data_IF_166354046897
#
_entry.id   IF_166354046897
#
_cell.length_a   1.000
_cell.length_b   1.000
_cell.length_c   1.000
_cell.angle_alpha   90.00
_cell.angle_beta   90.00
_cell.angle_gamma   90.00
#
_symmetry.space_group_name_H-M   'P 1'
#
loop_
_entity.id
_entity.type
_entity.pdbx_description
1 polymer ?
#
# COMPACT_ATOMS: atom_id res chain seq x y z
N UNK A 1 -4.42 32.29 8.24
CA UNK A 1 -3.68 31.44 7.68
C UNK A 1 -4.65 30.79 5.95
N UNK A 2 -5.56 30.57 5.80
CA UNK A 2 -6.40 29.99 4.95
C UNK A 2 -5.88 31.04 3.15
N UNK A 3 -5.84 32.55 3.14
CA UNK A 3 -5.83 33.27 2.17
C UNK A 3 -4.15 33.20 2.57
N UNK A 4 -3.10 32.91 2.80
CA UNK A 4 -2.10 32.90 2.32
C UNK A 4 -1.53 31.61 1.35
N UNK A 5 -2.00 30.40 1.70
CA UNK A 5 -2.24 29.33 0.79
C UNK A 5 -2.34 29.53 -0.39
N UNK A 6 -3.95 29.94 -0.48
CA UNK A 6 -4.30 30.39 -1.82
C UNK A 6 -3.60 31.35 -2.76
N UNK A 7 -2.98 31.93 -1.93
CA UNK A 7 -1.80 33.01 -2.86
C UNK A 7 -0.75 32.49 -3.28
N UNK A 8 0.05 31.40 -2.63
CA UNK A 8 1.37 30.58 -3.12
C UNK A 8 1.00 29.69 -4.09
N UNK A 9 -0.54 29.12 -4.21
CA UNK A 9 -0.52 28.27 -5.64
C UNK A 9 -0.93 29.19 -6.68
N UNK A 10 -1.72 30.49 -6.66
CA UNK A 10 -1.75 31.09 -7.76
C UNK A 10 -0.60 31.90 -8.13
N UNK A 11 0.21 31.88 -7.28
CA UNK A 11 1.49 32.91 -7.86
C UNK A 11 2.44 31.53 -8.38
N UNK A 12 2.27 30.40 -8.39
CA UNK A 12 3.07 29.35 -8.58
C UNK A 12 2.59 28.97 -10.51
N UNK A 13 1.24 29.23 -10.07
CA UNK A 13 0.32 28.76 -11.78
C UNK A 13 0.75 30.07 -12.37
N UNK A 14 0.79 31.60 -12.15
CA UNK A 14 0.79 32.77 -13.12
C UNK A 14 2.33 32.72 -13.50
N UNK A 15 3.60 31.72 -12.62
CA UNK A 15 4.94 32.26 -12.88
C UNK A 15 4.72 30.95 -14.09
N UNK A 16 4.54 29.68 -14.02
CA UNK A 16 4.33 28.74 -14.95
C UNK A 16 3.55 29.00 -16.46
N UNK A 17 3.11 30.06 -16.67
CA UNK A 17 2.90 30.38 -18.05
C UNK A 17 3.65 31.05 -18.61
N UNK A 18 4.65 31.83 -18.13
CA UNK A 18 5.74 32.59 -18.93
C UNK A 18 6.98 31.81 -19.46
N UNK A 19 7.03 30.59 -19.31
CA UNK A 19 8.32 29.60 -18.92
C UNK A 19 7.55 28.82 -20.69
N UNK A 20 6.61 28.61 -21.18
CA UNK A 20 6.25 27.43 -22.20
C UNK A 20 6.67 27.73 -23.37
N UNK A 21 7.34 28.27 -23.85
CA UNK A 21 7.63 28.69 -25.37
C UNK A 21 8.91 28.92 -25.62
N UNK A 22 9.67 27.78 -25.39
CA UNK A 22 10.91 26.97 -26.70
C UNK A 22 10.71 25.59 -26.86
N UNK A 23 10.80 25.13 -27.56
CA UNK A 23 11.24 23.24 -27.98
C UNK A 23 10.23 22.20 -27.30
N UNK A 24 9.18 22.18 -27.86
CA UNK A 24 8.54 20.58 -28.11
C UNK A 24 9.79 19.55 -28.42
N UNK A 25 10.22 19.03 -27.71
CA UNK A 25 10.77 17.71 -27.89
C UNK A 25 9.56 16.80 -27.46
N UNK A 26 9.22 16.06 -28.39
CA UNK A 26 8.54 15.08 -28.40
C UNK A 26 8.33 14.11 -26.87
N UNK A 27 7.08 13.88 -26.27
CA UNK A 27 6.75 13.56 -25.54
C UNK A 27 7.59 12.08 -25.35
N UNK A 28 8.17 10.95 -24.04
CA UNK A 28 8.92 10.08 -24.24
C UNK A 28 7.53 8.98 -23.63
N UNK A 29 7.00 8.05 -24.34
CA UNK A 29 6.19 7.15 -23.99
C UNK A 29 6.88 5.77 -23.89
N UNK A 30 6.77 5.53 -22.29
CA UNK A 30 6.81 3.83 -22.10
C UNK A 30 6.17 2.90 -22.00
N UNK A 31 6.06 1.99 -22.45
CA UNK A 31 5.22 0.66 -22.03
C UNK A 31 5.94 -0.11 -21.30
N UNK A 32 5.38 -0.75 -19.65
CA UNK A 32 5.42 -1.62 -19.15
C UNK A 32 4.23 -2.09 -18.30
N UNK A 33 5.24 -3.19 -17.88
CA UNK A 33 3.95 -4.51 -16.67
C UNK A 33 4.78 -5.64 -16.41
N UNK A 34 3.80 -6.04 -15.97
CA UNK A 34 3.85 -7.62 -15.58
C UNK A 34 2.73 -8.51 -15.64
N UNK A 35 3.36 -9.78 -15.99
CA UNK A 35 2.49 -10.98 -16.65
C UNK A 35 2.77 -11.80 -15.72
N UNK A 36 1.57 -12.37 -14.72
CA UNK A 36 1.91 -13.21 -13.70
C UNK A 36 0.64 -14.23 -13.88
N UNK A 37 1.51 -15.43 -13.59
CA UNK A 37 0.30 -16.88 -12.82
C UNK A 37 1.16 -17.77 -12.09
N UNK A 38 0.19 -17.96 -10.98
CA UNK A 38 0.57 -18.96 -9.78
C UNK A 38 -0.63 -19.84 -9.65
N UNK A 39 -0.22 -21.19 -9.46
CA UNK A 39 -1.00 -22.23 -8.69
C UNK A 39 -0.85 -22.28 -7.11
N UNK A 40 -1.65 -22.47 -6.38
CA UNK A 40 -1.94 -22.03 -5.17
C UNK A 40 -3.10 -22.85 -4.57
N UNK A 41 -2.50 -23.76 -3.38
CA UNK A 41 -3.28 -24.60 -2.71
C UNK A 41 -3.35 -23.89 -1.40
N UNK A 42 -4.46 -23.80 -0.64
CA UNK A 42 -4.78 -23.22 0.64
C UNK A 42 -5.64 -24.13 1.15
N UNK A 43 -5.18 -24.20 2.20
CA UNK A 43 -5.74 -25.08 3.35
C UNK A 43 -6.09 -24.42 4.32
N UNK A 44 -7.72 -24.46 5.13
CA UNK A 44 -7.93 -23.70 6.42
C UNK A 44 -8.37 -24.84 7.40
N UNK A 45 -8.13 -24.53 8.60
CA UNK A 45 -8.88 -25.19 8.98
C UNK A 45 -10.28 -25.10 9.40
N UNK A 46 -11.29 -26.13 9.12
CA UNK A 46 -12.51 -26.56 9.26
C UNK A 46 -13.27 -26.16 7.98
N UNK A 47 -12.06 -25.91 7.01
CA UNK A 47 -13.04 -25.49 5.48
C UNK A 47 -11.87 -26.40 4.90
N UNK A 48 -12.68 -27.21 3.76
CA UNK A 48 -12.55 -27.71 2.70
C UNK A 48 -11.31 -27.16 1.62
N UNK A 49 -10.14 -27.39 1.74
CA UNK A 49 -8.86 -27.25 0.90
C UNK A 49 -9.00 -27.07 -0.60
N UNK A 50 -8.68 -25.57 -1.26
CA UNK A 50 -8.89 -25.13 -2.41
C UNK A 50 -7.84 -24.86 -3.08
N UNK A 51 -8.12 -24.90 -4.36
CA UNK A 51 -6.45 -24.83 -5.42
C UNK A 51 -7.11 -24.26 -6.03
N UNK A 52 -6.56 -23.29 -6.77
CA UNK A 52 -6.33 -22.63 -8.24
C UNK A 52 -5.59 -22.20 -8.99
N UNK A 53 -5.09 -22.28 -10.54
CA UNK A 53 -4.43 -21.77 -11.11
C UNK A 53 -4.90 -19.92 -11.61
N UNK A 54 -4.54 -19.33 -11.25
CA UNK A 54 -4.41 -17.85 -11.67
C UNK A 54 -3.79 -16.73 -11.15
N UNK A 55 -4.02 -15.47 -11.27
CA UNK A 55 -2.97 -14.03 -10.59
C UNK A 55 -4.28 -14.02 -9.87
N UNK A 56 -3.87 -13.97 -8.80
CA UNK A 56 -4.62 -13.92 -7.38
C UNK A 56 -5.14 -12.05 -7.32
N UNK A 57 -6.17 -11.47 -7.41
CA UNK A 57 -5.92 -10.08 -7.18
C UNK A 57 -5.43 -9.07 -7.95
N UNK A 58 -5.09 -9.29 -9.59
CA UNK A 58 -4.59 -8.02 -10.11
C UNK A 58 -3.32 -7.60 -10.13
N UNK A 59 -2.23 -9.32 -9.63
CA UNK A 59 -0.72 -9.06 -9.20
C UNK A 59 -0.21 -8.97 -11.07
N UNK A 60 -0.99 -9.39 -12.00
CA UNK A 60 -0.83 -8.48 -13.28
C UNK A 60 -1.21 -7.04 -13.14
N UNK A 61 0.00 -6.24 -14.05
CA UNK A 61 -0.36 -4.68 -14.53
C UNK A 61 0.36 -4.78 -15.89
N UNK A 62 -0.77 -3.58 -16.68
CA UNK A 62 0.41 -3.10 -18.13
C UNK A 62 0.14 -1.62 -17.41
N UNK A 63 1.42 -0.42 -17.64
CA UNK A 63 1.39 0.87 -17.63
C UNK A 63 1.71 1.72 -18.41
N UNK A 64 1.36 3.27 -18.83
CA UNK A 64 1.95 3.99 -19.91
C UNK A 64 2.84 4.91 -18.90
N UNK A 65 4.03 5.23 -19.46
CA UNK A 65 4.93 6.16 -18.28
C UNK A 65 5.07 7.28 -19.79
N UNK A 66 4.69 8.37 -18.96
CA UNK A 66 4.85 9.52 -20.09
C UNK A 66 5.57 10.36 -19.38
N UNK A 67 6.96 11.04 -20.21
CA UNK A 67 7.28 12.34 -19.79
C UNK A 67 8.08 13.26 -20.97
N UNK A 68 7.79 14.40 -20.49
CA UNK A 68 7.98 15.45 -21.66
C UNK A 68 9.02 16.76 -20.87
N UNK A 69 10.20 16.93 -21.48
CA UNK A 69 11.00 17.94 -20.93
C UNK A 69 10.68 19.42 -21.01
N UNK A 70 10.20 19.96 -20.13
CA UNK A 70 9.92 21.31 -20.08
C UNK A 70 10.93 22.41 -20.25
N UNK A 71 11.86 22.03 -20.31
CA UNK A 71 13.31 22.87 -19.95
C UNK A 71 13.24 23.45 -18.38
N UNK A 72 14.37 24.20 -18.80
CA UNK A 72 15.60 24.48 -16.71
C UNK A 72 15.09 23.40 -16.09
N UNK A 73 15.38 21.88 -15.96
CA UNK A 73 15.43 20.88 -15.51
C UNK A 73 14.02 20.72 -14.66
N UNK A 74 12.70 21.40 -15.65
CA UNK A 74 11.67 20.44 -14.98
C UNK A 74 10.72 19.97 -16.36
N UNK A 75 10.37 18.43 -16.05
CA UNK A 75 9.79 17.44 -16.22
C UNK A 75 8.20 17.59 -16.27
N UNK A 76 7.04 17.45 -16.75
CA UNK A 76 6.44 17.19 -17.01
C UNK A 76 5.82 15.23 -16.83
N UNK A 77 4.85 14.90 -15.93
CA UNK A 77 4.79 13.58 -15.97
C UNK A 77 3.74 12.77 -16.19
N UNK A 78 3.20 12.08 -16.31
CA UNK A 78 1.78 11.03 -16.07
C UNK A 78 1.97 9.59 -16.32
N UNK A 79 1.41 8.69 -15.24
CA UNK A 79 1.34 7.49 -14.87
C UNK A 79 0.16 7.21 -15.28
N UNK A 80 -0.36 5.88 -16.08
CA UNK A 80 -1.26 5.08 -15.95
C UNK A 80 -1.33 3.80 -16.13
N UNK A 81 -1.54 3.21 -14.68
CA UNK A 81 -1.26 1.71 -14.20
C UNK A 81 -2.56 1.18 -14.12
N UNK A 82 -2.80 0.21 -14.65
CA UNK A 82 -3.99 -0.47 -14.89
C UNK A 82 -3.77 -2.16 -14.41
N UNK A 83 -3.84 -2.91 -13.49
CA UNK A 83 -4.21 -4.34 -13.27
C UNK A 83 -5.24 -5.06 -13.91
N UNK A 84 -5.16 -6.60 -14.28
CA UNK A 84 -5.85 -7.52 -14.96
C UNK A 84 -5.48 -8.47 -14.23
N UNK A 85 -6.36 -9.61 -14.44
CA UNK A 85 -5.84 -10.99 -14.13
C UNK A 85 -5.92 -12.11 -15.91
N UNK A 86 -5.43 -13.63 -15.44
CA UNK A 86 -5.54 -13.98 -16.37
C UNK A 86 -6.84 -14.70 -16.89
N UNK A 87 -7.25 -14.90 -15.87
CA UNK A 87 -9.11 -15.77 -15.74
C UNK A 87 -10.09 -14.88 -16.29
N UNK A 88 -9.85 -13.49 -16.85
CA UNK A 88 -10.40 -12.51 -18.19
C UNK A 88 -11.07 -11.05 -17.72
N UNK A 89 -10.84 -10.41 -16.30
CA UNK A 89 -11.02 -9.45 -15.99
C UNK A 89 -9.82 -8.70 -16.22
N UNK A 90 -9.64 -7.60 -16.95
CA UNK A 90 -9.15 -5.87 -17.20
C UNK A 90 -10.07 -5.32 -16.48
N UNK A 91 -8.69 -4.43 -15.86
CA UNK A 91 -9.36 -2.74 -15.55
C UNK A 91 -9.32 -2.38 -14.05
N UNK A 92 -8.59 -2.85 -13.28
CA UNK A 92 -8.73 -2.57 -11.98
C UNK A 92 -7.67 -1.57 -11.55
N UNK A 93 -8.46 0.03 -11.69
CA UNK A 93 -7.14 1.08 -11.64
C UNK A 93 -6.57 1.12 -10.22
N UNK A 94 -4.99 1.21 -10.55
CA UNK A 94 -3.53 1.17 -10.36
C UNK A 94 -3.24 2.46 -9.49
N UNK A 95 -2.70 3.34 -10.04
CA UNK A 95 -1.98 4.67 -10.10
C UNK A 95 -2.24 5.09 -11.82
N UNK A 96 -2.69 5.97 -11.34
CA UNK A 96 -3.34 7.60 -12.02
C UNK A 96 -2.55 8.64 -12.04
N UNK A 97 -1.95 9.15 -12.77
CA UNK A 97 -1.42 10.39 -11.89
C UNK A 97 -0.81 11.33 -13.24
N UNK A 98 -0.28 12.52 -12.74
CA UNK A 98 0.33 13.68 -13.67
C UNK A 98 0.55 14.78 -12.58
N UNK A 99 1.74 15.11 -13.16
CA UNK A 99 2.42 15.80 -12.15
C UNK A 99 4.24 16.69 -12.75
N UNK A 100 5.03 17.09 -11.93
CA UNK A 100 6.20 17.85 -12.45
C UNK A 100 7.21 16.89 -11.68
N UNK A 101 8.52 17.02 -12.41
CA UNK A 101 9.43 16.59 -11.47
C UNK A 101 11.06 17.64 -11.78
N UNK A 102 11.58 17.53 -10.86
CA UNK A 102 13.19 18.11 -11.30
C UNK A 102 14.02 17.09 -10.75
N UNK A 103 15.34 16.98 -11.19
CA UNK A 103 16.36 16.55 -10.34
C UNK A 103 17.15 17.21 -9.16
N UNK A 104 16.61 18.96 -9.12
CA UNK A 104 17.31 19.64 -7.94
C UNK A 104 16.17 19.49 -6.62
N UNK A 105 14.93 19.12 -7.02
CA UNK A 105 14.15 19.41 -5.91
C UNK A 105 12.71 17.54 -5.47
N UNK A 106 12.58 16.84 -6.47
CA UNK A 106 11.89 15.54 -6.48
C UNK A 106 10.56 15.99 -7.54
N UNK A 107 9.69 15.12 -7.17
CA UNK A 107 8.46 15.44 -7.83
C UNK A 107 6.99 15.89 -7.06
N UNK A 108 6.18 16.37 -7.49
CA UNK A 108 4.73 16.55 -6.66
C UNK A 108 3.79 16.33 -7.73
N UNK A 109 3.02 15.22 -7.47
CA UNK A 109 1.84 14.55 -8.65
C UNK A 109 0.71 14.53 -7.97
N UNK A 110 -0.19 14.43 -8.91
CA UNK A 110 -1.22 14.91 -8.42
C UNK A 110 -2.60 13.17 -8.91
N UNK A 111 -3.17 12.97 -7.81
CA UNK A 111 -4.20 11.91 -8.78
C UNK A 111 -4.54 10.34 -7.87
N UNK A 112 -4.65 9.49 -8.32
CA UNK A 112 -4.34 8.36 -7.52
C UNK A 112 -3.16 7.87 -7.34
N UNK A 113 -2.69 7.68 -6.62
CA UNK A 113 -1.37 7.34 -6.05
C UNK A 113 -1.06 6.62 -5.01
N UNK A 114 -0.19 5.56 -4.96
CA UNK A 114 0.20 4.74 -3.98
C UNK A 114 0.62 5.92 -2.66
N UNK A 115 0.45 5.20 -1.43
CA UNK A 115 0.88 6.12 -0.04
C UNK A 115 2.07 6.15 0.16
N UNK A 116 3.02 6.83 0.66
CA UNK A 116 4.40 6.75 1.18
C UNK A 116 4.40 5.33 2.18
N UNK A 117 3.68 5.18 2.32
CA UNK A 117 3.62 3.81 3.36
C UNK A 117 4.00 2.66 2.43
N UNK A 118 3.19 2.46 1.51
CA UNK A 118 3.14 1.31 0.25
C UNK A 118 4.91 1.32 -0.03
N UNK A 119 5.48 2.48 -0.72
CA UNK A 119 6.33 2.22 -1.89
C UNK A 119 7.35 3.32 -1.26
N UNK A 120 7.49 3.84 -0.63
CA UNK A 120 8.72 4.02 -0.01
C UNK A 120 9.03 4.39 1.01
N UNK A 121 8.53 4.25 2.12
CA UNK A 121 8.98 3.54 3.81
C UNK A 121 8.66 2.27 4.17
N UNK A 122 9.05 1.04 4.03
CA UNK A 122 8.44 -0.41 4.39
C UNK A 122 7.44 -0.43 3.50
N UNK A 123 6.32 -1.25 3.73
CA UNK A 123 4.94 -1.95 2.95
C UNK A 123 6.31 -2.81 2.07
N UNK A 124 5.32 -2.69 0.99
CA UNK A 124 5.91 -3.93 0.28
C UNK A 124 7.34 -3.73 -0.35
N UNK A 125 7.77 -2.00 -0.21
CA UNK A 125 9.65 -2.34 -0.35
C UNK A 125 10.70 -3.11 0.47
N UNK A 126 9.62 -3.81 1.81
CA UNK A 126 10.73 -4.84 2.71
C UNK A 126 10.01 -6.17 2.20
N UNK A 127 9.02 -6.33 1.82
CA UNK A 127 8.53 -7.74 1.52
C UNK A 127 8.46 -8.25 0.15
N UNK A 128 9.88 -9.62 -0.06
CA UNK A 128 10.06 -10.07 -1.13
C UNK A 128 9.62 -10.93 -1.49
N UNK A 129 7.41 -11.02 -1.27
CA UNK A 129 7.56 -11.51 -1.97
C UNK A 129 5.82 -10.69 -2.11
N UNK A 130 5.74 -9.51 -2.17
CA UNK A 130 4.86 -8.94 -3.21
C UNK A 130 4.49 -9.26 -4.08
N UNK A 131 3.19 -9.38 -4.16
CA UNK A 131 2.35 -9.21 -5.84
C UNK A 131 2.51 -11.39 -5.67
N UNK A 132 2.53 -11.63 -5.08
CA UNK A 132 2.59 -13.12 -4.93
C UNK A 132 0.87 -13.40 -3.22
N UNK A 133 0.45 -14.91 -3.69
CA UNK A 133 -0.12 -15.42 -2.64
C UNK A 133 0.42 -15.55 -1.58
N UNK A 134 1.76 -15.08 -1.42
CA UNK A 134 2.63 -15.16 -0.30
C UNK A 134 3.16 -14.36 0.76
N UNK A 135 2.54 -12.90 -0.29
CA UNK A 135 2.95 -11.33 0.49
C UNK A 135 2.25 -11.65 1.88
N UNK A 136 3.68 -10.67 2.70
CA UNK A 136 3.13 -10.42 4.27
C UNK A 136 1.93 -9.67 4.40
N UNK A 137 1.93 -8.73 3.15
CA UNK A 137 0.48 -7.80 3.56
C UNK A 137 -0.54 -8.15 2.42
N UNK A 138 -2.04 -8.35 3.12
CA UNK A 138 -2.93 -7.93 2.97
C UNK A 138 -3.35 -9.91 2.80
N UNK A 139 -3.71 -10.23 1.51
CA UNK A 139 -4.24 -11.89 1.74
C UNK A 139 -3.89 -12.98 2.48
N UNK A 140 -3.91 -12.57 3.57
CA UNK A 140 -3.54 -13.35 4.82
C UNK A 140 -2.35 -13.19 5.02
N UNK A 141 -1.47 -11.96 5.23
CA UNK A 141 -0.28 -11.75 6.25
C UNK A 141 -0.50 -10.32 7.25
N UNK A 142 0.53 -10.04 8.10
CA UNK A 142 0.19 -10.01 9.17
C UNK A 142 1.57 -8.36 9.31
N UNK A 143 1.79 -8.22 8.33
CA UNK A 143 3.06 -7.27 8.28
C UNK A 143 2.27 -5.91 8.25
N UNK A 144 0.99 -5.51 7.81
CA UNK A 144 0.32 -4.45 8.08
C UNK A 144 -0.80 -4.12 8.25
N UNK A 145 -1.05 -3.21 9.50
CA UNK A 145 -1.85 -2.88 10.46
C UNK A 145 -2.62 -2.04 10.21
N UNK A 146 -2.25 -1.17 9.47
CA UNK A 146 -3.10 0.26 8.82
C UNK A 146 -3.96 0.09 7.85
N UNK A 147 -5.07 0.10 8.07
CA UNK A 147 -6.26 0.25 7.23
C UNK A 147 -6.62 1.50 7.14
N UNK A 148 -5.92 2.69 7.33
CA UNK A 148 -6.95 3.84 7.14
C UNK A 148 -6.86 4.41 6.21
N UNK A 149 -7.77 5.20 5.54
CA UNK A 149 -8.10 5.99 4.21
C UNK A 149 -6.95 6.19 3.63
N UNK A 150 -5.89 6.26 3.65
CA UNK A 150 -4.53 6.69 3.15
C UNK A 150 -4.07 5.36 2.91
N UNK A 151 -4.02 4.19 3.07
CA UNK A 151 -3.39 2.85 3.39
C UNK A 151 -2.04 2.62 2.94
N UNK A 152 -1.49 1.58 3.54
CA UNK A 152 -0.27 1.03 3.80
C UNK A 152 -0.08 0.14 3.05
N UNK A 153 -0.85 -0.39 2.44
CA UNK A 153 -0.28 -2.23 1.47
C UNK A 153 -0.14 -2.13 -0.01
N UNK A 154 -0.14 -2.74 -0.66
CA UNK A 154 0.70 -3.11 -2.18
C UNK A 154 -0.78 -2.54 -3.00
N UNK A 155 -1.83 -2.51 -2.50
CA UNK A 155 -3.17 -2.27 -3.36
C UNK A 155 -4.02 -1.04 -3.04
N UNK A 156 -3.47 -0.10 -2.34
CA UNK A 156 -3.84 1.29 -1.77
C UNK A 156 -3.32 2.29 -2.29
N UNK A 157 -4.05 2.37 -3.61
CA UNK A 157 -3.79 3.55 -4.22
C UNK A 157 -4.73 4.64 -3.70
N UNK A 158 -4.58 5.53 -3.26
CA UNK A 158 -5.68 6.69 -2.76
C UNK A 158 -5.96 7.38 -3.71
N UNK A 159 -7.13 7.75 -3.80
CA UNK A 159 -7.92 9.05 -4.92
C UNK A 159 -7.81 10.30 -4.23
N UNK A 160 -7.26 11.22 -5.14
CA UNK A 160 -7.69 12.51 -5.33
C UNK A 160 -6.79 13.19 -3.90
N UNK A 161 -5.31 12.57 -4.62
CA UNK A 161 -4.56 13.45 -3.23
C UNK A 161 -2.92 14.04 -4.01
N UNK A 162 -1.93 14.99 -3.44
CA UNK A 162 -1.28 15.55 -3.87
C UNK A 162 -0.26 14.53 -3.21
N UNK A 163 0.86 14.25 -3.82
CA UNK A 163 1.99 13.67 -3.01
C UNK A 163 3.33 14.33 -3.68
N UNK A 164 4.28 14.77 -2.42
CA UNK A 164 5.40 15.45 -2.96
C UNK A 164 6.61 14.05 -2.48
N UNK A 165 7.34 13.77 -3.35
CA UNK A 165 8.46 13.14 -3.06
C UNK A 165 9.96 13.87 -3.17
N UNK A 166 10.79 14.28 -2.40
CA UNK A 166 12.05 14.57 -2.29
C UNK A 166 13.04 13.82 -2.90
N UNK A 167 14.19 14.58 -3.79
CA UNK A 167 15.33 14.10 -4.09
C UNK A 167 16.15 13.57 -2.97
N UNK A 168 17.24 13.01 -3.27
CA UNK A 168 17.75 12.16 -2.19
C UNK A 168 19.20 12.93 -1.64
N UNK A 169 19.41 13.81 -0.29
CA UNK A 169 20.29 14.59 -0.33
C UNK A 169 20.90 13.61 0.62
N UNK A 170 22.35 13.60 0.38
CA UNK A 170 23.11 13.02 1.69
C UNK A 170 22.91 11.61 2.23
N UNK A 171 21.56 10.78 1.43
CA UNK A 171 21.25 9.74 1.86
C UNK A 171 20.00 9.69 2.27
N UNK A 172 19.74 10.83 2.35
CA UNK A 172 18.57 11.48 3.34
C UNK A 172 17.05 11.71 2.18
N UNK A 173 15.98 10.93 2.73
CA UNK A 173 14.99 11.55 1.06
C UNK A 173 13.41 11.69 2.29
N UNK A 174 12.27 12.34 1.75
CA UNK A 174 11.19 11.78 2.85
C UNK A 174 10.19 12.22 1.47
N UNK A 175 9.10 11.77 2.14
CA UNK A 175 7.79 11.76 0.84
C UNK A 175 6.50 12.06 1.86
N UNK A 176 5.93 13.09 1.16
CA UNK A 176 4.96 13.70 1.50
C UNK A 176 3.27 13.47 1.10
N UNK A 177 1.96 12.91 1.39
CA UNK A 177 0.91 12.79 0.93
C UNK A 177 -0.05 13.34 1.74
N UNK A 178 -0.48 14.39 0.90
CA UNK A 178 -2.19 14.94 1.22
C UNK A 178 -3.18 14.92 0.95
N UNK A 179 -4.70 14.55 1.36
CA UNK A 179 -5.97 14.58 0.54
C UNK A 179 -6.51 16.10 1.01
N UNK A 180 -7.12 16.41 0.24
CA UNK A 180 -7.89 17.84 0.85
C UNK A 180 -8.87 17.42 0.89
N UNK A 181 -9.63 17.06 1.96
CA UNK A 181 -11.21 16.48 2.34
C UNK A 181 -10.64 15.26 3.10
N UNK A 182 -11.83 13.97 2.70
CA UNK A 182 -12.02 13.02 3.57
C UNK A 182 -11.13 11.37 2.68
N UNK A 183 -10.26 10.93 3.10
CA UNK A 183 -10.30 9.61 2.75
C UNK A 183 -11.18 8.33 2.70
N UNK A 184 -11.95 8.60 3.27
CA UNK A 184 -13.63 8.43 2.94
C UNK A 184 -13.98 6.79 3.31
N UNK A 185 -13.80 6.55 4.62
CA UNK A 185 -14.36 5.29 4.93
C UNK A 185 -15.58 5.01 4.69
N UNK A 186 -16.57 6.41 5.06
CA UNK A 186 -18.30 6.00 5.53
C UNK A 186 -18.68 5.88 3.91
N UNK A 187 -18.66 7.17 2.97
CA UNK A 187 -19.42 7.23 2.20
C UNK A 187 -19.43 6.01 1.21
N UNK A 188 -18.55 5.09 0.78
CA UNK A 188 -18.26 4.18 0.05
C UNK A 188 -19.75 2.97 0.49
N UNK A 189 -19.80 3.05 1.53
CA UNK A 189 -21.06 2.50 2.33
C UNK A 189 -22.33 2.83 2.44
N UNK A 190 -22.06 4.27 2.74
CA UNK A 190 -23.46 5.30 2.62
C UNK A 190 -24.28 5.78 1.24
N UNK A 191 -22.95 5.48 0.65
CA UNK A 191 -23.54 6.14 -0.82
C UNK A 191 -24.68 6.15 -1.29
N UNK A 192 -26.03 5.33 -0.77
CA UNK A 192 -27.21 5.37 -0.76
C UNK A 192 -27.98 6.67 -0.32
N UNK A 193 -27.56 6.92 0.66
CA UNK A 193 -28.18 7.94 2.04
C UNK A 193 -27.68 9.47 2.08
N UNK A 194 -26.30 9.61 1.23
CA UNK A 194 -25.71 10.78 0.82
C UNK A 194 -25.76 11.12 -0.36
N UNK A 195 -26.11 10.52 -1.71
CA UNK A 195 -26.21 10.62 -2.84
C UNK A 195 -24.88 10.74 -3.58
N UNK A 196 -24.09 9.61 -2.93
CA UNK A 196 -22.26 9.41 -3.47
C UNK A 196 -22.68 7.83 -4.51
N UNK A 197 -21.79 7.88 -5.37
CA UNK A 197 -21.94 6.76 -6.40
C UNK A 197 -20.90 5.83 -5.50
N UNK A 198 -21.37 5.36 -4.59
CA UNK A 198 -19.71 4.03 -4.13
C UNK A 198 -18.84 3.77 -4.44
N UNK A 199 -18.23 4.46 -5.86
CA UNK A 199 -17.09 4.49 -6.21
C UNK A 199 -15.86 5.72 -5.91
N UNK A 200 -16.68 6.73 -5.85
CA UNK A 200 -15.21 8.00 -5.63
C UNK A 200 -15.51 8.41 -4.44
N UNK A 201 -14.86 7.47 -3.57
CA UNK A 201 -14.38 7.81 -2.11
C UNK A 201 -12.91 8.64 -2.19
N UNK A 202 -13.04 9.70 -1.50
CA UNK A 202 -12.22 10.84 -1.17
C UNK A 202 -12.48 12.22 -2.09
N UNK A 203 -13.53 12.59 -2.50
CA UNK A 203 -14.06 13.44 -3.47
C UNK A 203 -15.18 13.96 -3.37
N UNK A 204 -15.83 14.04 -2.22
CA UNK A 204 -16.81 14.91 -1.53
C UNK A 204 -16.29 16.47 -1.07
N UNK A 205 -15.37 16.60 -1.55
CA UNK A 205 -14.46 17.97 -1.82
C UNK A 205 -15.32 19.03 -0.64
N UNK A 206 -14.92 18.84 0.41
CA UNK A 206 -15.52 20.18 1.25
C UNK A 206 -15.78 19.70 2.41
N UNK A 207 -15.52 18.64 3.40
CA UNK A 207 -15.98 18.55 4.66
C UNK A 207 -15.23 19.61 5.32
N UNK A 208 -15.27 20.56 5.43
CA UNK A 208 -14.64 21.81 6.33
C UNK A 208 -13.33 21.58 6.81
N UNK A 209 -12.37 21.17 5.94
CA UNK A 209 -10.88 21.60 5.93
C UNK A 209 -10.28 20.81 6.67
N UNK A 210 -10.68 19.63 7.59
CA UNK A 210 -9.83 18.29 8.04
C UNK A 210 -9.28 17.57 6.66
N UNK A 211 -7.91 17.54 6.62
CA UNK A 211 -7.10 16.89 5.81
C UNK A 211 -6.58 16.17 6.25
N UNK A 212 -6.30 14.69 5.19
CA UNK A 212 -5.86 13.43 5.82
C UNK A 212 -4.54 13.83 5.17
N UNK A 213 -3.39 13.14 6.07
CA UNK A 213 -2.06 13.38 5.04
C UNK A 213 -1.14 11.79 5.63
N UNK A 214 0.13 11.73 5.08
CA UNK A 214 0.84 10.49 5.33
C UNK A 214 1.98 11.62 5.42
N UNK A 215 2.97 11.24 5.89
CA UNK A 215 4.47 11.89 5.97
C UNK A 215 5.39 10.23 6.31
N UNK A 216 6.37 10.15 5.42
CA UNK A 216 7.43 9.52 5.68
C UNK A 216 9.28 10.26 5.41
N UNK A 217 9.66 9.36 5.88
CA UNK A 217 11.48 9.78 5.52
C UNK A 217 12.44 8.60 5.87
N UNK A 218 13.10 8.58 4.93
CA UNK A 218 13.96 7.46 5.01
C UNK A 218 15.56 8.01 5.05
N UNK A 219 16.27 7.50 5.44
CA UNK A 219 18.12 7.25 5.09
C UNK A 219 18.70 6.03 5.06
N UNK A 220 19.76 6.38 3.78
CA UNK A 220 20.32 5.73 3.22
C UNK A 220 21.72 5.65 3.46
N UNK A 221 22.10 4.63 3.92
CA UNK A 221 24.17 4.99 4.02
C UNK A 221 24.96 3.48 3.68
N UNK A 222 25.67 3.77 3.00
CA UNK A 222 26.70 2.54 2.87
C UNK A 222 28.44 3.05 3.32
N UNK A 223 28.85 1.58 4.22
CA UNK A 223 30.18 1.54 4.67
C UNK A 223 30.71 -0.03 4.22
N UNK A 224 31.68 0.21 3.34
CA UNK A 224 32.32 -0.91 2.99
C UNK A 224 31.46 -1.54 2.12
N UNK A 225 31.57 -2.93 2.44
CA UNK A 225 29.97 -3.77 2.06
C UNK A 225 28.91 -3.67 2.30
N UNK A 226 28.41 -3.16 3.54
CA UNK A 226 27.32 -2.72 4.31
C UNK A 226 26.18 -1.44 3.61
N UNK A 227 25.26 -2.09 3.63
CA UNK A 227 24.19 -0.78 3.33
C UNK A 227 22.86 -1.02 4.53
N UNK A 228 23.10 0.43 4.93
CA UNK A 228 22.12 0.18 5.99
C UNK A 228 20.63 1.31 5.37
N UNK A 229 19.58 0.65 5.64
CA UNK A 229 18.32 2.31 5.04
C UNK A 229 17.59 1.81 6.25
N UNK A 230 17.32 2.86 7.18
CA UNK A 230 16.28 3.32 8.06
C UNK A 230 15.05 4.14 7.86
N UNK A 231 14.29 3.92 8.24
CA UNK A 231 13.08 4.62 7.45
C UNK A 231 11.87 4.64 8.64
N UNK A 232 10.64 5.88 8.45
CA UNK A 232 9.60 5.87 9.77
C UNK A 232 8.92 6.98 8.72
N UNK A 233 7.47 7.29 9.57
CA UNK A 233 6.44 7.94 9.24
C UNK A 233 4.84 7.86 10.04
N UNK A 234 4.64 8.46 9.36
CA UNK A 234 3.05 9.02 10.48
C UNK A 234 2.29 9.65 9.11
N UNK A 235 1.11 8.49 9.87
CA UNK A 235 -0.12 8.56 8.87
C UNK A 235 -1.50 9.09 9.75
N UNK A 236 -2.21 9.83 9.53
CA UNK A 236 -3.24 10.42 9.79
C UNK A 236 -4.61 10.62 8.87
N UNK A 237 -5.73 9.77 9.44
CA UNK A 237 -6.56 10.03 8.80
C UNK A 237 -7.92 10.69 9.64
N UNK A 238 -8.07 12.13 9.45
CA UNK A 238 -9.16 12.81 10.73
C UNK A 238 -10.50 12.57 10.05
N UNK A 239 -11.59 13.03 10.43
CA UNK A 239 -12.72 12.13 10.81
C UNK A 239 -13.48 13.86 10.62
N UNK A 240 -13.97 13.82 9.47
CA UNK A 240 -14.85 15.34 9.30
C UNK A 240 -16.54 15.63 10.46
N UNK A 241 -16.59 17.05 10.79
CA UNK A 241 -17.68 17.05 11.50
C UNK A 241 -18.91 16.17 10.89
N UNK A 242 -18.81 16.36 9.49
CA UNK A 242 -19.98 16.25 9.14
C UNK A 242 -20.23 14.22 9.16
N UNK A 243 -19.06 13.62 9.19
CA UNK A 243 -18.95 11.85 9.48
C UNK A 243 -19.32 11.97 11.03
N UNK A 244 -18.73 12.32 11.85
CA UNK A 244 -19.26 12.76 13.05
C UNK A 244 -20.81 13.06 13.50
N UNK A 245 -21.38 13.65 12.35
CA UNK A 245 -23.15 14.05 12.76
C UNK A 245 -23.76 12.91 12.10
N UNK A 246 -23.18 11.87 11.10
CA UNK A 246 -23.62 11.42 9.99
C UNK A 246 -24.31 9.83 11.05
N UNK A 247 -22.65 9.59 11.85
CA UNK A 247 -22.34 8.36 12.35
C UNK A 247 -23.15 7.89 13.28
N UNK A 248 -23.90 6.59 13.25
CA UNK A 248 -24.17 5.81 14.28
C UNK A 248 -23.35 5.17 15.25
N UNK A 249 -22.12 5.36 14.79
CA UNK A 249 -20.99 4.55 15.50
C UNK A 249 -19.97 5.96 15.84
N UNK A 250 -19.47 5.59 16.69
CA UNK A 250 -18.59 6.44 17.05
C UNK A 250 -17.06 6.82 16.42
N UNK A 251 -16.67 7.07 15.59
CA UNK A 251 -15.87 7.09 15.01
C UNK A 251 -14.60 8.34 15.37
N UNK A 252 -13.87 7.52 15.18
CA UNK A 252 -12.29 8.44 15.35
C UNK A 252 -11.10 8.85 14.77
N UNK A 253 -10.63 9.62 14.69
CA UNK A 253 -9.26 10.00 13.86
C UNK A 253 -8.54 8.53 13.99
N UNK A 254 -8.23 7.92 12.49
CA UNK A 254 -6.94 6.86 12.50
C UNK A 254 -5.69 7.20 12.48
N UNK A 255 -4.59 6.88 13.24
CA UNK A 255 -3.16 7.20 13.48
C UNK A 255 -2.14 6.22 13.09
N UNK A 256 -1.60 5.97 12.72
CA UNK A 256 -0.34 5.07 12.41
C UNK A 256 1.06 5.78 12.37
N UNK A 257 1.83 5.19 13.22
CA UNK A 257 3.12 5.29 13.39
C UNK A 257 3.87 4.07 13.22
N UNK A 258 4.82 4.34 11.83
CA UNK A 258 5.79 3.19 11.23
C UNK A 258 7.48 3.35 11.60
N UNK A 259 8.13 2.50 11.71
CA UNK A 259 10.13 2.62 12.03
C UNK A 259 9.98 1.29 11.40
N UNK A 260 11.17 1.19 11.00
CA UNK A 260 11.95 -0.07 9.85
C UNK A 260 13.46 0.65 9.38
N UNK A 261 13.75 -0.54 8.81
CA UNK A 261 15.17 -0.98 8.39
C UNK A 261 15.26 -2.04 7.40
N UNK A 262 16.28 -2.16 6.55
CA UNK A 262 17.20 -2.90 5.81
C UNK A 262 18.67 -3.13 6.17
N UNK A 263 18.94 -4.08 6.21
CA UNK A 263 19.98 -4.27 6.37
C UNK A 263 20.74 -4.98 4.94
N UNK A 264 22.25 -4.38 4.18
CA UNK A 264 22.67 -5.72 3.06
C UNK A 264 23.70 -6.16 3.48
N UNK A 265 24.25 -7.30 2.92
CA UNK A 265 25.45 -7.31 3.26
C UNK A 265 25.77 -8.01 2.31
N UNK A 266 26.67 -8.61 1.07
CA UNK A 266 27.57 -9.19 0.06
C UNK A 266 25.68 -9.58 -0.68
N UNK A 267 25.40 -10.63 -0.20
CA UNK A 267 24.74 -12.02 -0.32
C UNK A 267 22.96 -11.90 0.23
N UNK A 268 23.39 -11.62 1.75
CA UNK A 268 22.98 -11.53 2.81
C UNK A 268 21.59 -9.86 2.87
N UNK A 269 20.83 -9.99 2.97
CA UNK A 269 19.48 -8.88 3.61
C UNK A 269 18.92 -9.25 4.34
N UNK A 270 18.51 -8.23 5.70
CA UNK A 270 17.76 -8.71 6.79
C UNK A 270 16.73 -7.36 6.61
N UNK A 271 15.78 -7.39 6.58
CA UNK A 271 14.47 -5.84 6.66
C UNK A 271 13.36 -6.89 7.86
N UNK A 272 13.11 -5.25 8.24
CA UNK A 272 12.13 -5.39 9.20
C UNK A 272 11.10 -4.07 9.50
N UNK A 273 10.04 -3.89 10.17
CA UNK A 273 9.13 -3.00 10.34
C UNK A 273 8.28 -3.22 11.40
N UNK A 274 8.30 -2.02 12.35
CA UNK A 274 7.21 -2.05 13.60
C UNK A 274 6.04 -1.15 13.18
N UNK A 275 5.16 -1.32 12.97
CA UNK A 275 3.79 -0.13 13.19
C UNK A 275 3.12 0.01 14.52
N UNK A 276 2.67 1.11 14.78
CA UNK A 276 2.02 1.30 15.88
C UNK A 276 0.79 2.03 15.96
N UNK A 277 -0.50 1.40 16.02
CA UNK A 277 -2.01 1.80 15.48
C UNK A 277 -2.77 2.54 16.75
N UNK A 278 -3.83 3.40 16.13
CA UNK A 278 -4.55 3.84 17.74
C UNK A 278 -5.69 4.00 16.36
N UNK A 279 -6.76 3.44 16.61
CA UNK A 279 -8.55 3.41 16.24
C UNK A 279 -8.13 2.94 14.71
N UNK A 280 -7.19 2.43 14.26
CA UNK A 280 -7.13 2.00 12.53
C UNK A 280 -7.46 0.20 12.57
N UNK A 281 -6.68 0.00 13.50
CA UNK A 281 -6.47 -1.69 13.37
C UNK A 281 -7.47 -2.98 13.23
N UNK A 282 -8.70 -2.88 13.84
CA UNK A 282 -9.82 -3.63 13.04
C UNK A 282 -10.08 -3.53 12.06
N UNK A 283 -10.01 -2.54 11.07
CA UNK A 283 -10.19 -2.72 9.51
C UNK A 283 -9.11 -3.76 9.32
N UNK A 284 -7.47 -3.76 9.42
CA UNK A 284 -6.41 -4.68 9.01
C UNK A 284 -6.63 -6.18 8.85
N UNK A 285 -7.50 -6.60 10.21
CA UNK A 285 -7.73 -7.83 11.28
C UNK A 285 -8.78 -8.11 9.99
N UNK A 286 -10.12 -7.32 9.55
CA UNK A 286 -11.08 -8.26 8.12
C UNK A 286 -10.36 -8.25 7.38
N UNK A 287 -9.21 -7.47 6.85
CA UNK A 287 -9.03 -8.39 5.39
C UNK A 287 -8.21 -9.12 5.83
N UNK A 288 -7.72 -9.66 6.79
CA UNK A 288 -6.77 -10.67 6.87
C UNK A 288 -7.78 -12.06 7.07
N UNK A 289 -8.89 -11.88 7.96
CA UNK A 289 -10.32 -12.59 8.03
C UNK A 289 -10.84 -13.56 6.87
N UNK A 290 -11.02 -12.12 5.76
CA UNK A 290 -10.97 -12.51 4.08
C UNK A 290 -10.51 -13.52 3.71
N UNK A 291 -9.40 -13.18 3.73
CA UNK A 291 -8.16 -13.98 3.23
C UNK A 291 -8.00 -15.65 3.62
N UNK A 292 -8.50 -16.04 5.07
CA UNK A 292 -8.93 -17.16 5.45
C UNK A 292 -10.71 -17.54 5.14
N UNK A 293 -10.75 -17.19 3.83
CA UNK A 293 -11.62 -17.83 2.97
C UNK A 293 -12.90 -18.16 3.68
N UNK A 294 -13.69 -17.07 4.47
CA UNK A 294 -14.60 -17.14 4.68
C UNK A 294 -15.50 -15.43 4.35
N UNK A 295 -15.71 -15.47 2.98
CA UNK A 295 -16.25 -14.34 2.14
C UNK A 295 -16.88 -13.95 2.52
N UNK A 296 -18.42 -14.81 2.91
CA UNK A 296 -19.30 -14.29 3.44
C UNK A 296 -19.53 -13.82 4.44
N UNK A 297 -18.98 -14.03 5.66
CA UNK A 297 -19.01 -13.84 7.12
C UNK A 297 -17.91 -12.52 7.07
N UNK A 298 -17.01 -12.11 6.91
CA UNK A 298 -16.18 -11.10 6.92
C UNK A 298 -16.94 -10.15 6.33
N UNK A 299 -17.44 -10.25 4.95
CA UNK A 299 -17.98 -8.82 4.46
C UNK A 299 -18.65 -8.37 5.27
N UNK A 300 -19.65 -8.68 6.35
CA UNK A 300 -20.98 -8.57 7.13
C UNK A 300 -20.30 -8.22 8.49
N UNK A 301 -19.23 -8.28 9.10
CA UNK A 301 -18.59 -8.02 10.46
C UNK A 301 -17.27 -6.92 10.18
N UNK A 302 -17.28 -6.84 8.82
CA UNK A 302 -15.89 -6.04 8.60
C UNK A 302 -15.71 -5.36 7.92
N UNK A 303 -17.42 -4.42 7.51
CA UNK A 303 -17.41 -3.48 7.28
C UNK A 303 -16.58 -1.81 7.42
N UNK A 304 -15.51 -2.26 7.49
CA UNK A 304 -14.51 -0.77 8.18
C UNK A 304 -15.17 0.80 8.05
N UNK A 305 -15.38 0.97 6.75
CA UNK A 305 -16.41 2.20 7.09
C UNK A 305 -17.51 2.42 8.01
N UNK A 306 -17.66 1.63 8.72
CA UNK A 306 -18.81 1.73 9.24
C UNK A 306 -18.95 1.52 11.38
N UNK A 307 -17.50 1.10 11.51
CA UNK A 307 -16.93 0.83 12.20
C UNK A 307 -15.29 1.61 13.53
N UNK A 308 -15.72 1.59 13.80
CA UNK A 308 -14.43 2.21 14.21
C UNK A 308 -13.29 0.76 14.60
N UNK A 309 -12.13 1.32 14.31
CA UNK A 309 -10.89 0.14 14.37
C UNK A 309 -10.23 0.84 15.48
N UNK A 310 -9.59 -0.52 16.29
CA UNK A 310 -9.16 -0.36 17.17
C UNK A 310 -7.74 -0.08 17.50
N UNK A 311 -7.04 -0.04 18.41
CA UNK A 311 -5.47 0.05 19.11
C UNK A 311 -4.82 -0.95 18.98
N UNK A 312 -3.43 -1.00 18.84
CA UNK A 312 -2.68 -2.47 18.37
C UNK A 312 -1.49 -2.26 17.81
N UNK A 313 -0.89 -3.08 17.75
CA UNK A 313 0.94 -2.93 16.83
C UNK A 313 0.56 -3.57 15.65
N UNK A 314 1.70 -4.32 14.91
CA UNK A 314 2.01 -5.24 13.79
C UNK A 314 3.77 -4.67 13.96
N UNK A 315 4.38 -6.22 13.37
CA UNK A 315 5.57 -6.00 12.60
C UNK A 315 5.78 -7.21 11.63
N UNK A 316 7.01 -7.30 11.07
CA UNK A 316 7.35 -7.79 9.88
C UNK A 316 8.78 -8.08 9.84
N UNK A 317 9.39 -9.24 9.58
CA UNK A 317 10.87 -8.97 9.67
C UNK A 317 11.25 -10.50 9.13
N UNK A 318 12.44 -10.27 8.51
CA UNK A 318 12.26 -10.85 7.10
C UNK A 318 14.27 -10.73 6.97
N UNK A 319 14.64 -12.17 6.04
CA UNK A 319 15.92 -12.22 5.64
C UNK A 319 15.46 -12.69 4.42
N UNK A 320 16.68 -13.14 3.48
CA UNK A 320 16.64 -12.83 2.04
C UNK A 320 18.69 -13.22 1.94
N UNK A 321 18.81 -14.38 1.24
CA UNK A 321 19.94 -14.61 0.85
C UNK A 321 20.01 -15.28 -0.68
N UNK A 322 21.05 -14.33 -1.34
CA UNK A 322 21.36 -14.67 -2.91
C UNK A 322 22.26 -15.90 -3.02
N UNK A 323 21.66 -16.75 -3.84
CA UNK A 323 22.66 -17.91 -4.38
C UNK A 323 22.65 -17.92 -5.90
N UNK A 324 23.61 -17.36 -6.06
CA UNK A 324 22.91 -17.53 -8.31
C UNK A 324 21.99 -16.66 -8.43
N UNK A 325 21.35 -17.63 -9.23
CA UNK A 325 19.92 -16.67 -9.77
C UNK A 325 19.18 -17.07 -8.60
N UNK A 326 19.31 -17.36 -7.39
CA UNK A 326 18.13 -17.77 -6.95
C UNK A 326 18.37 -17.08 -5.41
N UNK A 327 17.26 -16.50 -5.04
CA UNK A 327 16.86 -15.71 -3.91
C UNK A 327 15.89 -16.63 -2.87
N UNK A 328 16.30 -17.14 -1.35
CA UNK A 328 15.98 -17.49 -0.76
C UNK A 328 15.65 -16.69 0.41
N UNK A 329 14.26 -17.05 1.08
CA UNK A 329 13.48 -15.72 1.85
C UNK A 329 13.03 -17.04 2.62
N UNK A 330 12.81 -16.06 3.94
CA UNK A 330 12.52 -16.53 4.87
C UNK A 330 11.79 -15.36 5.91
N UNK A 331 10.51 -15.01 6.01
CA UNK A 331 10.23 -14.02 7.00
C UNK A 331 8.54 -14.37 7.64
N UNK A 332 8.36 -13.41 8.56
CA UNK A 332 7.37 -13.46 9.71
C UNK A 332 6.97 -12.17 10.86
N UNK A 333 5.92 -12.15 10.98
CA UNK A 333 5.07 -10.91 11.27
C UNK A 333 3.82 -11.50 12.54
N UNK A 334 3.33 -10.59 12.64
CA UNK A 334 2.47 -10.20 14.47
C UNK A 334 1.62 -9.20 13.71
N UNK A 335 0.58 -9.50 13.72
CA UNK A 335 -0.78 -8.03 14.02
C UNK A 335 -1.31 -8.60 15.62
N UNK A 336 -1.32 -7.72 16.67
CA UNK A 336 -1.73 -7.96 17.81
C UNK A 336 -2.95 -6.71 17.57
N UNK A 337 -4.16 -6.77 17.50
CA UNK A 337 -5.47 -5.61 17.54
C UNK A 337 -6.07 -5.77 19.06
N UNK A 338 -6.01 -4.78 19.58
CA UNK A 338 -7.39 -4.61 20.89
C UNK A 338 -8.42 -4.63 20.53
N UNK A 339 -9.22 -5.58 21.19
CA UNK A 339 -11.23 -5.00 20.97
C UNK A 339 -11.56 -3.79 20.96
N UNK A 340 -12.67 -4.05 20.24
CA UNK A 340 -13.44 -2.58 20.16
C UNK A 340 -14.78 -2.96 21.07
N UNK A 341 -15.71 -2.12 21.06
CA UNK A 341 -17.36 -2.33 21.64
C UNK A 341 -17.65 -3.16 20.40
N UNK A 342 -17.46 -3.43 19.16
CA UNK A 342 -17.56 -3.94 17.96
C UNK A 342 -16.83 -4.94 17.75
N UNK A 343 -15.67 -4.96 17.84
CA UNK A 343 -14.41 -6.26 17.91
C UNK A 343 -13.77 -6.65 18.48
N UNK A 344 -13.95 -7.88 18.48
CA UNK A 344 -13.18 -8.84 19.37
C UNK A 344 -11.59 -8.61 19.79
N UNK A 345 -11.03 -8.46 20.41
CA UNK A 345 -9.26 -8.60 20.13
C UNK A 345 -8.52 -9.75 19.68
N UNK A 346 -8.00 -9.56 18.76
CA UNK A 346 -7.20 -10.26 17.39
C UNK A 346 -5.95 -10.45 17.51
N UNK A 347 -5.33 -11.54 17.78
CA UNK A 347 -3.89 -11.43 17.27
C UNK A 347 -3.81 -12.66 15.94
N UNK A 348 -3.06 -12.05 14.79
CA UNK A 348 -2.60 -12.62 13.45
C UNK A 348 -1.46 -13.51 13.62
N UNK A 349 -0.44 -14.07 13.39
CA UNK A 349 1.23 -14.35 13.28
C UNK A 349 1.09 -15.05 11.89
N UNK A 350 2.33 -14.66 11.45
CA UNK A 350 2.46 -15.54 10.19
C UNK A 350 3.93 -15.86 9.98
N UNK A 351 4.35 -16.72 9.33
CA UNK A 351 5.43 -17.52 8.71
C UNK A 351 5.73 -18.13 7.46
N UNK A 352 6.95 -17.24 6.47
CA UNK A 352 6.45 -17.67 4.90
C UNK A 352 8.08 -17.90 4.50
N UNK A 353 8.22 -19.30 4.03
CA UNK A 353 9.50 -19.49 3.48
C UNK A 353 9.40 -19.97 1.91
N UNK A 354 10.07 -19.17 1.28
CA UNK A 354 10.25 -19.67 -0.12
C UNK A 354 11.39 -19.03 -1.26
N UNK A 355 11.25 -19.08 -2.63
CA UNK A 355 12.33 -18.63 -3.05
C UNK A 355 11.88 -17.79 -4.77
N UNK A 356 12.28 -17.38 -5.25
CA UNK A 356 12.54 -17.07 -6.67
C UNK A 356 13.93 -17.64 -7.06
N UNK A 357 13.63 -17.50 -8.35
CA UNK A 357 14.39 -18.15 -9.13
C UNK A 357 14.29 -17.08 -10.52
N UNK A 358 15.60 -16.30 -10.85
CA UNK A 358 16.05 -15.70 -12.27
C UNK A 358 15.89 -16.66 -13.14
N UNK A 359 14.94 -17.01 -14.35
CA UNK A 359 15.35 -17.11 -15.77
C UNK A 359 16.04 -16.33 -16.47
N UNK A 360 15.51 -15.20 -16.25
CA UNK A 360 16.03 -14.07 -17.03
C UNK A 360 16.45 -12.77 -16.27
N UNK A 361 16.74 -11.32 -16.67
CA UNK A 361 16.40 -10.14 -16.06
C UNK A 361 14.97 -9.54 -16.06
N UNK A 362 14.40 -10.25 -16.98
CA UNK A 362 12.61 -10.06 -16.56
C UNK A 362 11.99 -10.91 -16.46
N UNK A 363 12.32 -12.52 -16.02
CA UNK A 363 11.23 -13.95 -16.22
C UNK A 363 12.09 -14.17 -14.91
N UNK A 364 11.24 -14.90 -13.46
CA UNK A 364 11.34 -15.40 -12.55
C UNK A 364 10.12 -16.66 -12.18
N UNK A 365 10.55 -17.86 -12.04
CA UNK A 365 9.76 -18.70 -10.99
C UNK A 365 9.77 -18.51 -9.80
N UNK A 366 8.52 -19.01 -9.01
CA UNK A 366 8.61 -18.77 -7.84
C UNK A 366 7.83 -19.39 -7.08
N UNK A 367 8.27 -19.74 -6.01
CA UNK A 367 7.33 -20.87 -4.82
C UNK A 367 7.29 -20.68 -3.49
N UNK A 368 6.95 -21.36 -2.68
CA UNK A 368 6.73 -21.05 -1.29
C UNK A 368 5.87 -21.71 0.01
N UNK A 369 5.80 -21.19 1.32
CA UNK A 369 4.92 -21.83 1.60
C UNK A 369 4.72 -20.87 3.02
N UNK A 370 3.59 -21.04 3.54
CA UNK A 370 3.33 -19.66 4.53
C UNK A 370 2.19 -20.52 5.14
N UNK A 371 2.17 -19.74 6.56
CA UNK A 371 1.13 -20.55 7.86
C UNK A 371 1.39 -19.57 8.05
N UNK A 372 -0.53 -19.17 8.67
CA UNK A 372 -1.15 -18.17 9.06
C UNK A 372 -1.96 -18.61 10.23
N UNK A 373 -1.38 -18.42 11.67
CA UNK A 373 -2.64 -18.45 13.01
C UNK A 373 -3.23 -17.07 13.22
N UNK A 374 -4.62 -17.81 13.20
CA UNK A 374 -5.60 -15.84 13.47
C UNK A 374 -6.01 -16.41 15.23
N UNK A 375 -5.76 -16.05 15.95
CA UNK A 375 -6.54 -15.98 17.43
C UNK A 375 -7.76 -15.18 17.73
N UNK A 376 -8.90 -14.93 17.90
CA UNK A 376 -9.97 -14.36 18.30
C UNK A 376 -10.40 -14.61 20.01
N UNK A 377 -9.76 -14.08 20.41
CA UNK A 377 -9.83 -13.81 22.11
C UNK A 377 -11.28 -14.11 22.40
N UNK A 378 -12.24 -13.95 21.83
CA UNK A 378 -13.60 -14.20 21.89
C UNK A 378 -14.57 -15.32 21.54
N UNK A 379 -13.97 -15.50 20.03
CA UNK A 379 -14.99 -16.43 19.46
C UNK A 379 -13.97 -17.82 19.84
N UNK A 380 -14.66 -18.95 19.67
CA UNK A 380 -13.73 -21.12 20.38
C UNK A 380 -13.32 -21.04 19.14
N UNK A 381 -12.85 -20.08 17.58
CA UNK A 381 -12.47 -20.64 16.22
C UNK A 381 -11.06 -19.89 16.15
N UNK A 382 -9.71 -20.40 16.80
CA UNK A 382 -8.83 -20.25 16.34
C UNK A 382 -8.68 -20.98 14.98
N UNK A 383 -7.84 -20.48 14.32
CA UNK A 383 -7.51 -20.62 12.50
C UNK A 383 -6.84 -20.83 11.99
N UNK A 384 -5.99 -21.74 11.87
CA UNK A 384 -4.45 -22.16 11.08
C UNK A 384 -5.06 -21.67 9.58
N UNK A 385 -4.46 -21.16 8.62
CA UNK A 385 -4.43 -21.37 7.54
C UNK A 385 -2.69 -22.13 6.81
N UNK A 386 -2.56 -22.73 6.04
CA UNK A 386 -1.34 -23.03 4.85
C UNK A 386 -1.82 -22.94 3.32
N UNK A 387 -0.98 -22.28 3.17
CA UNK A 387 -0.58 -22.01 1.80
C UNK A 387 0.35 -22.71 1.20
N UNK A 388 0.53 -23.03 0.03
CA UNK A 388 1.49 -23.34 -0.90
C UNK A 388 0.92 -22.82 -2.17
N UNK A 389 2.74 -22.28 -2.72
CA UNK A 389 1.79 -21.67 -4.38
C UNK A 389 3.15 -21.86 -4.76
N UNK A 390 3.11 -22.13 -6.14
CA UNK A 390 4.29 -22.09 -7.23
C UNK A 390 3.69 -21.49 -8.59
N UNK A 391 4.52 -20.35 -9.07
CA UNK A 391 4.29 -19.65 -9.55
C UNK A 391 5.45 -19.35 -10.77
N UNK A 392 4.82 -17.85 -12.01
CA UNK A 392 5.98 -17.15 -13.17
C UNK A 392 5.27 -16.09 -12.97
N UNK A 393 6.73 -15.33 -13.00
CA UNK A 393 6.30 -13.79 -13.56
C UNK A 393 6.79 -13.56 -14.82
N UNK A 394 6.66 -12.58 -15.92
CA UNK A 394 7.55 -11.99 -16.20
C UNK A 394 7.15 -10.47 -16.29
N UNK A 395 8.16 -9.59 -16.66
CA UNK A 395 7.97 -8.19 -16.61
C UNK A 395 8.46 -7.66 -18.08
N UNK A 396 7.70 -6.82 -18.52
CA UNK A 396 8.11 -6.79 -20.19
C UNK A 396 8.17 -4.77 -20.05
#
# INVERSE_FOLDING_TARGET
MKKKLISIIIVITSTLTAAIITSAYGADLIIGGRVQSEYSSIDIEGISSQSSIDDPTFYSSWNLKISENLGNGIKALALIDSGFNLSGNIGGARERYVGLSSDSWGQIIFGRIHSPFADFAGGWTIDPFVYTTLQAAGSGGTMIASANGLGAGPYTAVNSVVRFDSVEINGFSFAAMLMPGDANRLEANLGGVLGGTGNNVGNTGGANGEWDFQVAAKYAVAFQAHRFNVFGGYSRDNISTEQKNISVVNLKTEQVGRVGGVWSYKNFRLQGQYEYVSDALGAATCSDAAALGSINDVTRQCNSAMNPGGNGSAWHAGGQYKWGNTNLIVQGGMTDADGTDVFASRKAENFTVGAFHDLSKRSSIFGGYQHVNVEDKNSATDRDRNTWTVGIRHNF
#
